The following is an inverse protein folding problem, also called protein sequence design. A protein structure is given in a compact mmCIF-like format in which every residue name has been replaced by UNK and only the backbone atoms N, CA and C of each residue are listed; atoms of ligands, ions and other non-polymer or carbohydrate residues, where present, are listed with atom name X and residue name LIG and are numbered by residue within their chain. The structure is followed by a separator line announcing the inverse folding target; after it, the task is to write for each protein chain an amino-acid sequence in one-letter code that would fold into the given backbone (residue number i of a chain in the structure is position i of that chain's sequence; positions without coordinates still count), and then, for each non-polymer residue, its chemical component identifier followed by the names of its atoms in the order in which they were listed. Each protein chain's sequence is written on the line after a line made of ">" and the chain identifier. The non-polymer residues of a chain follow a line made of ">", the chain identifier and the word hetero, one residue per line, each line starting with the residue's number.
data_IF_846850461623
#
_entry.id   IF_846850461623
#
_cell.length_a   1.000
_cell.length_b   1.000
_cell.length_c   1.000
_cell.angle_alpha   90.00
_cell.angle_beta   90.00
_cell.angle_gamma   90.00
#
_symmetry.space_group_name_H-M   'P 1'
#
loop_
_entity.id
_entity.type
_entity.pdbx_description
1 polymer ?
#
# COMPACT_ATOMS: atom_id res chain seq x y z
N UNK A 1 39.01 14.64 75.95
CA UNK A 1 38.53 13.93 75.04
C UNK A 1 37.19 15.05 74.58
N UNK A 2 38.07 14.94 73.00
CA UNK A 2 36.67 15.78 71.72
C UNK A 2 36.27 15.23 70.68
N UNK A 3 35.02 14.75 71.61
CA UNK A 3 34.14 14.47 69.97
C UNK A 3 34.39 14.82 69.46
N UNK A 4 34.25 13.96 67.58
CA UNK A 4 34.18 14.84 66.43
C UNK A 4 32.75 14.21 65.97
N UNK A 5 31.90 14.95 65.71
CA UNK A 5 30.33 15.08 65.04
C UNK A 5 30.54 14.72 63.78
N UNK A 6 30.21 13.85 63.08
CA UNK A 6 30.31 13.65 61.27
C UNK A 6 28.44 13.95 61.74
N UNK A 7 28.78 14.85 60.15
CA UNK A 7 27.72 14.76 59.71
C UNK A 7 26.70 14.57 58.77
N UNK A 8 26.60 13.03 58.34
CA UNK A 8 26.34 12.02 56.71
C UNK A 8 24.77 13.62 56.27
N UNK A 9 25.71 14.00 55.69
CA UNK A 9 24.31 14.22 54.05
C UNK A 9 23.88 13.20 52.93
N UNK A 10 22.84 12.82 53.40
CA UNK A 10 22.21 11.67 52.24
C UNK A 10 22.19 12.75 51.33
N UNK A 11 22.47 12.46 50.05
CA UNK A 11 21.91 13.04 49.28
C UNK A 11 20.90 12.39 48.48
N UNK A 12 19.81 12.33 48.59
CA UNK A 12 17.83 12.02 47.99
C UNK A 12 18.32 12.32 46.45
N UNK A 13 18.73 11.27 45.52
CA UNK A 13 18.40 11.31 44.39
C UNK A 13 16.78 11.25 44.11
N UNK A 14 16.21 12.09 43.45
CA UNK A 14 14.90 12.06 43.26
C UNK A 14 14.98 11.66 41.71
N UNK A 15 14.58 10.34 41.89
CA UNK A 15 14.32 9.66 40.43
C UNK A 15 13.30 10.14 39.57
N UNK A 16 13.16 11.55 39.18
CA UNK A 16 11.99 11.97 38.30
C UNK A 16 11.53 10.25 37.37
N UNK A 17 10.87 9.56 37.34
CA UNK A 17 10.09 8.77 36.60
C UNK A 17 9.16 9.81 35.59
N UNK A 18 9.55 10.19 34.83
CA UNK A 18 8.69 11.21 33.61
C UNK A 18 7.41 9.71 33.31
N UNK A 19 6.54 9.96 34.14
CA UNK A 19 5.19 9.27 33.65
C UNK A 19 4.72 9.75 32.50
N UNK A 20 4.94 9.27 31.47
CA UNK A 20 4.28 8.74 29.73
C UNK A 20 3.24 9.40 30.04
N UNK A 21 2.20 10.46 30.21
CA UNK A 21 1.38 10.46 29.98
C UNK A 21 0.94 10.30 28.42
N UNK A 22 0.03 9.35 28.13
CA UNK A 22 -0.39 9.23 26.74
C UNK A 22 -1.43 10.51 25.94
N UNK A 23 -0.67 10.42 24.87
CA UNK A 23 -1.24 11.92 24.24
C UNK A 23 -2.74 11.28 23.76
N UNK A 24 -3.05 10.22 23.33
CA UNK A 24 -4.36 10.32 22.91
C UNK A 24 -5.77 10.86 24.09
N UNK A 25 -6.17 11.43 23.25
CA UNK A 25 -6.79 12.02 24.23
C UNK A 25 -8.28 11.06 24.25
N UNK A 26 -8.81 11.33 25.34
CA UNK A 26 -10.41 10.19 25.32
C UNK A 26 -11.48 11.57 25.34
N UNK A 27 -11.53 12.54 25.41
CA UNK A 27 -12.56 13.41 25.64
C UNK A 27 -12.94 13.75 23.72
N UNK A 28 -13.92 13.21 23.59
CA UNK A 28 -14.66 13.39 22.25
C UNK A 28 -14.47 14.81 21.37
N UNK A 29 -14.53 16.02 22.16
CA UNK A 29 -14.46 17.38 22.30
C UNK A 29 -12.85 17.85 22.11
N UNK A 30 -12.07 16.94 22.31
CA UNK A 30 -10.54 17.15 21.89
C UNK A 30 -10.05 16.03 21.57
N UNK A 31 -9.01 16.57 19.78
CA UNK A 31 -8.18 15.34 18.91
C UNK A 31 -7.40 16.10 18.67
N UNK A 32 -6.66 14.71 18.89
CA UNK A 32 -5.20 15.05 18.34
C UNK A 32 -4.73 15.25 16.89
N UNK A 33 -4.22 17.18 16.88
CA UNK A 33 -3.88 17.66 15.79
C UNK A 33 -3.07 16.80 15.17
N UNK A 34 -2.91 16.69 13.71
CA UNK A 34 -1.51 15.79 12.70
C UNK A 34 -1.43 16.78 12.10
N UNK A 35 -2.05 17.07 11.25
CA UNK A 35 -1.73 18.59 9.99
C UNK A 35 -2.91 19.47 10.32
N UNK A 36 -2.73 20.53 10.64
CA UNK A 36 -3.41 21.56 10.86
C UNK A 36 -2.94 23.36 9.97
N UNK A 37 -2.38 22.78 8.98
CA UNK A 37 -1.80 23.66 7.71
C UNK A 37 -3.24 24.33 6.95
N UNK A 38 -3.19 25.15 6.82
CA UNK A 38 -4.34 25.73 5.65
C UNK A 38 -3.86 25.34 3.85
N UNK A 39 -5.12 25.28 3.56
CA UNK A 39 -5.09 24.20 2.49
C UNK A 39 -5.84 22.64 2.85
N UNK A 40 -6.58 21.92 1.43
CA UNK A 40 -6.99 20.79 2.22
C UNK A 40 -5.67 19.74 1.98
N UNK A 41 -5.85 18.74 3.06
CA UNK A 41 -5.62 17.97 2.96
C UNK A 41 -6.33 16.66 3.44
N UNK A 42 -6.00 15.12 2.52
CA UNK A 42 -7.46 14.18 2.27
C UNK A 42 -6.72 13.40 1.88
N UNK A 43 -7.36 11.51 1.86
CA UNK A 43 -6.72 10.66 0.99
C UNK A 43 -5.57 10.10 2.20
N UNK A 44 -6.08 9.93 3.50
CA UNK A 44 -5.36 9.33 4.43
C UNK A 44 -4.86 7.93 4.45
N UNK A 45 -3.30 7.02 4.52
CA UNK A 45 -3.29 5.79 4.21
C UNK A 45 -2.45 5.99 5.98
N UNK A 46 -2.39 4.34 5.90
CA UNK A 46 -1.46 4.15 7.48
C UNK A 46 -1.12 2.82 7.48
N UNK A 47 -0.11 2.93 7.85
CA UNK A 47 1.08 1.56 8.17
C UNK A 47 1.13 1.51 10.03
N UNK A 48 1.54 0.33 10.04
CA UNK A 48 2.05 0.35 11.31
C UNK A 48 3.37 -0.16 11.22
N UNK A 49 4.91 0.30 11.80
CA UNK A 49 5.89 -0.30 12.19
C UNK A 49 6.17 -1.23 12.63
N UNK A 50 7.23 -2.16 13.06
CA UNK A 50 7.48 -3.24 13.92
C UNK A 50 7.74 -3.17 15.27
N UNK A 51 8.15 -1.82 15.57
CA UNK A 51 8.02 -1.33 16.90
C UNK A 51 6.79 -0.17 17.38
N UNK A 52 5.82 -0.64 17.17
CA UNK A 52 4.21 -0.13 17.24
C UNK A 52 3.91 0.91 16.89
N UNK A 53 4.98 2.17 16.44
CA UNK A 53 4.87 3.24 16.26
C UNK A 53 4.15 3.00 14.45
N UNK A 54 2.80 4.58 14.05
CA UNK A 54 1.93 4.26 13.19
C UNK A 54 2.80 5.64 12.13
N UNK A 55 3.07 5.31 11.02
CA UNK A 55 2.86 6.32 9.72
C UNK A 55 1.59 6.47 9.30
N UNK A 56 1.28 7.70 9.32
CA UNK A 56 -0.08 8.79 8.76
C UNK A 56 0.41 9.53 7.60
N UNK A 57 0.23 8.99 6.27
CA UNK A 57 0.10 9.89 5.21
C UNK A 57 -1.27 10.68 4.70
N UNK A 58 -0.65 11.43 3.88
CA UNK A 58 -1.55 11.97 3.22
C UNK A 58 -1.38 12.94 2.18
N UNK A 59 -2.50 13.41 0.75
CA UNK A 59 -2.22 14.27 -0.02
C UNK A 59 -2.79 15.32 0.61
N UNK A 60 -1.79 16.35 0.03
CA UNK A 60 -1.52 17.60 0.53
C UNK A 60 -1.10 18.91 -0.08
N UNK A 61 -2.67 19.55 -0.04
CA UNK A 61 -2.25 20.98 -1.58
C UNK A 61 -1.60 22.11 -0.86
N UNK A 62 -1.40 22.03 0.07
CA UNK A 62 -0.71 23.40 0.99
C UNK A 62 0.67 24.06 0.03
N UNK A 63 0.96 23.54 -1.51
CA UNK A 63 1.75 23.81 -2.37
C UNK A 63 1.51 24.20 -3.33
N UNK A 64 0.50 23.31 -3.58
CA UNK A 64 -0.38 22.95 -4.88
C UNK A 64 -1.51 23.32 -4.98
N UNK A 65 -2.38 23.97 -4.82
CA UNK A 65 -3.81 23.94 -4.20
C UNK A 65 -5.04 24.00 -5.44
N UNK A 66 -4.59 23.34 -6.85
CA UNK A 66 -5.53 22.95 -8.43
C UNK A 66 -5.66 21.14 -7.69
N UNK A 67 -7.09 20.83 -8.24
CA UNK A 67 -7.40 19.40 -8.37
C UNK A 67 -6.78 18.53 -8.79
N UNK A 68 -5.42 19.12 -9.55
CA UNK A 68 -4.30 18.13 -10.31
C UNK A 68 -2.77 18.19 -9.66
N UNK A 69 -2.90 18.93 -8.27
CA UNK A 69 -2.07 18.91 -7.77
C UNK A 69 -1.85 18.10 -6.40
N UNK A 70 -1.00 18.72 -5.42
CA UNK A 70 -1.14 17.53 -4.13
C UNK A 70 0.14 16.65 -4.06
N UNK A 71 1.10 17.38 -2.91
CA UNK A 71 1.78 16.46 -2.62
C UNK A 71 2.13 15.08 -1.66
N UNK A 72 2.74 14.18 -1.44
CA UNK A 72 2.71 13.20 -0.04
C UNK A 72 3.35 14.03 0.98
N UNK A 73 2.39 14.25 1.88
CA UNK A 73 3.08 14.26 2.92
C UNK A 73 2.75 12.81 4.23
N UNK A 74 3.73 13.02 5.28
CA UNK A 74 3.29 12.01 6.21
C UNK A 74 3.73 12.71 7.79
N UNK A 75 3.37 12.09 8.56
CA UNK A 75 3.71 12.18 10.09
C UNK A 75 4.28 10.39 10.80
N UNK A 76 4.98 10.55 11.64
CA UNK A 76 4.89 9.36 12.54
C UNK A 76 5.10 9.44 13.88
N UNK A 77 3.68 8.79 14.63
CA UNK A 77 3.25 8.68 15.93
C UNK A 77 4.06 7.60 16.57
N UNK A 78 4.56 7.88 17.50
CA UNK A 78 4.96 6.62 18.70
C UNK A 78 3.53 5.83 18.81
N UNK A 79 3.46 4.78 19.92
CA UNK A 79 2.44 4.18 20.49
C UNK A 79 1.28 5.21 21.84
N UNK A 80 2.21 6.21 22.23
CA UNK A 80 1.45 6.99 23.35
C UNK A 80 0.94 8.45 22.46
N UNK A 81 0.91 8.38 20.71
CA UNK A 81 0.17 9.40 20.13
C UNK A 81 1.29 10.98 19.74
N UNK A 82 2.74 10.59 20.64
CA UNK A 82 3.28 11.66 20.63
C UNK A 82 3.92 11.45 18.66
N UNK A 83 3.95 12.78 18.03
CA UNK A 83 4.38 12.89 17.03
C UNK A 83 6.13 13.19 16.78
N UNK A 84 6.66 12.11 15.91
CA UNK A 84 7.94 11.85 16.03
C UNK A 84 8.72 12.47 14.87
N UNK A 85 8.21 13.45 14.03
CA UNK A 85 8.56 14.17 13.20
C UNK A 85 7.87 15.69 13.27
N UNK A 86 8.26 16.60 12.59
CA UNK A 86 8.47 18.01 12.72
C UNK A 86 6.45 18.18 12.56
N UNK A 87 6.25 19.01 13.58
CA UNK A 87 4.81 19.74 13.23
C UNK A 87 4.66 20.37 11.54
N UNK A 88 3.10 19.29 11.37
CA UNK A 88 2.46 19.62 10.09
C UNK A 88 2.99 18.34 9.33
N UNK A 89 3.83 17.64 10.07
CA UNK A 89 4.68 16.63 8.97
C UNK A 89 5.74 16.85 8.00
N UNK A 90 6.17 15.73 7.15
CA UNK A 90 7.40 15.82 6.67
C UNK A 90 6.84 15.89 5.07
N UNK A 91 6.64 16.39 4.28
CA UNK A 91 6.86 16.02 2.59
C UNK A 91 7.64 14.99 2.14
N UNK A 92 7.28 13.90 1.99
CA UNK A 92 7.93 12.77 1.23
C UNK A 92 8.03 12.81 -0.48
N UNK A 93 7.27 12.71 -1.00
CA UNK A 93 7.42 13.17 -2.09
C UNK A 93 6.32 14.38 -2.68
N UNK A 94 7.23 14.84 -3.53
CA UNK A 94 6.74 16.19 -4.17
C UNK A 94 7.44 16.15 -5.20
N UNK A 95 7.01 17.16 -6.11
CA UNK A 95 7.35 17.60 -7.97
C UNK A 95 5.81 17.61 -8.79
N UNK A 96 6.34 17.65 -9.77
CA UNK A 96 5.46 18.09 -11.03
C UNK A 96 4.44 17.09 -11.11
N UNK A 97 3.14 17.44 -11.42
CA UNK A 97 1.90 17.05 -11.14
C UNK A 97 1.11 16.10 -9.80
N UNK A 98 0.16 15.60 -9.97
CA UNK A 98 -0.42 15.13 -8.38
C UNK A 98 -0.55 13.86 -7.80
N UNK A 99 -0.18 13.51 -7.14
CA UNK A 99 0.06 12.27 -6.49
C UNK A 99 -1.52 11.77 -5.99
N UNK A 100 -1.79 10.55 -6.73
CA UNK A 100 -2.59 9.48 -6.38
C UNK A 100 -2.61 8.19 -5.83
N UNK A 101 -3.87 8.15 -5.09
CA UNK A 101 -4.31 6.45 -4.69
C UNK A 101 -2.91 5.88 -4.34
N UNK A 102 -2.37 6.58 -3.30
CA UNK A 102 -1.44 6.37 -2.29
C UNK A 102 -1.43 4.75 -1.84
N UNK A 103 -0.65 3.51 -1.99
CA UNK A 103 -0.75 2.49 -1.30
C UNK A 103 0.27 2.74 0.05
N UNK A 104 0.32 1.85 1.25
CA UNK A 104 1.59 2.04 1.86
C UNK A 104 1.35 0.97 2.94
N UNK A 105 2.37 -0.09 2.89
CA UNK A 105 2.77 -0.95 3.84
C UNK A 105 4.24 -1.20 4.65
N UNK A 106 4.55 -1.35 5.68
CA UNK A 106 5.50 -1.34 6.81
C UNK A 106 6.52 -2.63 5.48
N UNK A 107 8.23 -2.03 5.56
CA UNK A 107 8.83 -2.28 5.35
C UNK A 107 9.58 -3.46 5.67
N UNK A 108 9.46 -4.13 7.03
CA UNK A 108 10.03 -4.71 7.66
C UNK A 108 11.27 -4.52 8.71
N UNK A 109 11.48 -2.65 8.04
CA UNK A 109 12.95 -2.83 8.79
C UNK A 109 12.29 -0.79 9.22
N UNK A 110 11.20 -1.16 10.02
CA UNK A 110 10.63 0.12 10.72
C UNK A 110 10.27 1.21 9.76
N UNK A 111 10.44 0.91 8.59
CA UNK A 111 10.41 2.30 7.45
C UNK A 111 8.57 1.68 6.43
N UNK A 112 8.64 2.15 5.73
CA UNK A 112 7.76 1.88 4.52
C UNK A 112 7.67 2.12 3.17
N UNK A 113 6.97 1.04 2.53
CA UNK A 113 6.95 1.03 0.79
C UNK A 113 5.50 2.07 0.49
N UNK A 114 5.87 2.70 -0.18
CA UNK A 114 4.96 3.29 -0.84
C UNK A 114 4.36 3.50 -2.32
N UNK A 115 3.59 3.61 -2.80
CA UNK A 115 3.16 2.88 -4.37
C UNK A 115 2.23 3.94 -4.48
N UNK A 116 1.91 4.70 -5.34
CA UNK A 116 1.23 6.00 -6.32
C UNK A 116 1.29 6.08 -7.80
N UNK A 117 -0.14 6.69 -8.26
CA UNK A 117 0.35 7.31 -9.45
C UNK A 117 0.45 8.73 -9.50
N UNK A 118 1.28 9.07 -10.48
CA UNK A 118 1.62 10.39 -10.55
C UNK A 118 0.80 10.84 -12.31
N UNK A 119 -0.19 11.76 -12.11
CA UNK A 119 -0.51 12.68 -13.56
C UNK A 119 0.36 14.29 -13.32
N UNK A 120 0.84 14.04 -14.44
CA UNK A 120 1.23 15.77 -15.15
C UNK A 120 0.50 16.37 -15.31
N UNK A 121 -0.78 16.48 -15.91
CA UNK A 121 -1.83 17.74 -16.24
C UNK A 121 -3.41 17.04 -16.75
N UNK A 122 -3.57 16.05 -16.54
CA UNK A 122 -5.14 14.96 -16.83
C UNK A 122 -5.21 13.62 -16.48
N UNK A 123 -6.67 13.65 -16.04
CA UNK A 123 -6.82 11.84 -15.42
C UNK A 123 -6.38 11.00 -16.78
N UNK A 124 -5.18 11.11 -17.71
CA UNK A 124 -5.28 10.46 -18.48
C UNK A 124 -3.54 10.54 -18.24
N UNK A 125 -2.75 9.54 -18.86
CA UNK A 125 -1.33 9.37 -18.69
C UNK A 125 -0.51 8.77 -17.49
N UNK A 126 -1.02 8.26 -16.66
CA UNK A 126 -0.87 8.18 -15.09
C UNK A 126 0.54 7.12 -15.09
N UNK A 127 1.94 7.71 -14.55
CA UNK A 127 2.89 6.79 -14.52
C UNK A 127 2.34 6.32 -12.90
N UNK A 128 2.91 4.88 -12.60
CA UNK A 128 3.01 4.04 -11.34
C UNK A 128 4.47 4.35 -10.73
N UNK A 129 4.42 4.63 -9.69
CA UNK A 129 6.12 4.50 -9.08
C UNK A 129 6.01 4.45 -7.52
N UNK A 130 7.10 4.37 -7.22
CA UNK A 130 6.98 3.77 -5.76
C UNK A 130 8.48 4.37 -5.12
N UNK A 131 8.58 4.04 -4.10
CA UNK A 131 9.58 4.51 -3.31
C UNK A 131 10.15 3.51 -2.13
N UNK A 132 10.54 3.41 -1.30
CA UNK A 132 10.93 3.56 -0.02
C UNK A 132 11.12 4.48 1.28
N UNK A 133 10.94 4.35 2.22
CA UNK A 133 11.39 5.55 3.47
C UNK A 133 11.58 4.23 4.44
N UNK A 134 12.97 5.39 5.01
CA UNK A 134 13.46 4.91 6.16
C UNK A 134 12.37 5.35 7.50
N UNK A 135 12.70 4.66 8.62
CA UNK A 135 11.95 5.41 10.17
C UNK A 135 12.15 7.42 10.09
N UNK A 136 12.43 7.91 9.88
CA UNK A 136 13.13 9.72 9.66
C UNK A 136 12.34 10.13 8.20
N UNK A 137 11.49 8.88 7.48
CA UNK A 137 10.84 10.10 6.72
C UNK A 137 12.17 9.97 5.12
N UNK A 138 13.14 9.47 5.51
CA UNK A 138 14.17 9.86 4.10
C UNK A 138 13.84 8.65 3.01
N UNK A 139 13.95 8.95 1.80
CA UNK A 139 13.87 8.11 0.93
C UNK A 139 15.19 7.35 0.43
N UNK A 140 15.13 6.19 0.87
CA UNK A 140 15.86 5.08 0.66
C UNK A 140 16.27 4.73 -1.15
N UNK A 141 15.48 5.08 -2.18
CA UNK A 141 15.71 4.68 -3.08
C UNK A 141 16.27 5.70 -4.21
N UNK A 142 16.88 6.60 -3.21
CA UNK A 142 17.77 8.20 -4.46
C UNK A 142 16.71 8.85 -4.59
N UNK A 143 17.13 10.08 -4.83
CA UNK A 143 16.44 11.46 -4.97
C UNK A 143 15.09 11.06 -5.50
N UNK A 144 15.42 10.00 -6.85
CA UNK A 144 14.45 9.92 -7.85
C UNK A 144 13.39 8.74 -7.17
N UNK A 145 12.15 8.50 -7.54
CA UNK A 145 10.84 7.53 -7.27
C UNK A 145 11.48 6.54 -8.53
N UNK A 146 11.32 4.88 -8.61
CA UNK A 146 10.95 4.23 -9.00
C UNK A 146 10.03 3.82 -10.02
N UNK A 147 9.93 4.62 -11.31
CA UNK A 147 8.52 3.88 -11.84
C UNK A 147 8.55 2.89 -12.41
N UNK A 148 7.53 2.29 -12.02
CA UNK A 148 6.94 1.17 -12.07
C UNK A 148 6.56 1.08 -13.95
N UNK A 149 5.65 1.96 -14.33
CA UNK A 149 4.75 1.97 -15.42
C UNK A 149 4.46 3.18 -15.89
N UNK A 150 5.43 3.99 -16.85
CA UNK A 150 4.39 4.97 -17.44
C UNK A 150 4.71 4.23 -19.07
N UNK A 151 3.56 5.64 -19.90
CA UNK A 151 3.35 6.04 -21.30
C UNK A 151 2.36 4.82 -22.08
N UNK A 152 1.92 4.17 -21.22
CA UNK A 152 0.91 2.66 -22.05
C UNK A 152 -0.64 3.25 -21.28
N UNK A 153 -1.20 4.30 -20.93
CA UNK A 153 -2.42 4.39 -20.51
C UNK A 153 -2.90 4.79 -19.05
N UNK A 154 -4.25 3.95 -18.81
CA UNK A 154 -4.48 4.85 -17.36
C UNK A 154 -4.12 3.57 -16.19
N UNK A 155 -3.81 3.99 -14.91
CA UNK A 155 -3.28 3.02 -13.90
C UNK A 155 -4.38 3.09 -13.20
N UNK A 156 -4.90 1.84 -12.32
CA UNK A 156 -6.09 1.98 -11.69
C UNK A 156 -6.13 0.70 -10.43
N UNK A 157 -6.54 0.87 -9.73
CA UNK A 157 -6.93 -0.58 -8.19
C UNK A 157 -5.64 -0.85 -8.02
N UNK A 158 -4.14 -0.30 -7.92
CA UNK A 158 -3.16 -1.06 -7.41
C UNK A 158 -3.85 -1.51 -5.99
N UNK A 159 -2.77 -2.86 -5.61
CA UNK A 159 -2.52 -3.58 -4.74
C UNK A 159 -1.23 -3.64 -4.55
N UNK A 160 -0.91 -3.81 -3.15
CA UNK A 160 0.93 -3.87 -2.90
C UNK A 160 0.65 -5.04 -1.46
N UNK A 161 1.96 -5.69 -1.72
CA UNK A 161 2.60 -6.49 -0.50
C UNK A 161 3.79 -6.65 -0.62
N UNK A 162 4.55 -6.82 0.25
CA UNK A 162 5.88 -7.42 0.72
C UNK A 162 5.85 -9.01 0.71
N UNK A 163 7.43 -9.58 -0.05
CA UNK A 163 7.55 -11.08 0.59
C UNK A 163 8.51 -10.87 1.78
N UNK A 164 8.83 -12.45 1.82
CA UNK A 164 9.54 -12.90 2.86
C UNK A 164 11.13 -12.58 2.76
N UNK A 165 11.35 -11.80 1.71
CA UNK A 165 12.99 -11.25 0.77
C UNK A 165 12.91 -10.17 1.32
N UNK A 166 11.70 -9.20 1.83
CA UNK A 166 11.79 -7.84 2.03
C UNK A 166 11.92 -6.87 0.36
N UNK A 167 11.04 -7.97 -0.48
CA UNK A 167 10.52 -6.98 -2.09
C UNK A 167 9.10 -6.71 -1.97
N UNK A 168 8.69 -5.32 -2.21
CA UNK A 168 7.50 -5.12 -2.78
C UNK A 168 7.35 -5.27 -4.15
N UNK A 169 6.09 -6.55 -3.80
CA UNK A 169 5.30 -6.62 -4.58
C UNK A 169 3.85 -5.96 -4.96
N UNK A 170 3.80 -5.53 -6.12
CA UNK A 170 2.60 -4.49 -6.63
C UNK A 170 1.68 -5.27 -7.51
N UNK A 171 0.69 -4.86 -7.80
CA UNK A 171 -0.70 -5.48 -9.39
C UNK A 171 -1.39 -4.42 -9.25
N UNK A 172 -1.67 -4.26 -10.79
CA UNK A 172 -2.56 -2.74 -10.91
C UNK A 172 -3.54 -3.59 -12.13
N UNK A 173 -4.20 -2.39 -12.26
CA UNK A 173 -5.17 -2.91 -14.00
C UNK A 173 -4.58 -1.47 -14.69
N UNK A 174 -4.36 -1.65 -15.87
CA UNK A 174 -4.04 -0.93 -17.21
C UNK A 174 -5.00 -0.84 -18.31
N UNK A 175 -5.43 -0.07 -18.52
CA UNK A 175 -6.28 0.63 -19.21
C UNK A 175 -5.39 1.33 -20.70
N UNK A 176 -5.08 0.27 -21.63
CA UNK A 176 -4.35 0.96 -22.78
C UNK A 176 -4.88 2.26 -23.74
N UNK A 177 -3.75 3.17 -23.66
CA UNK A 177 -4.55 4.26 -24.56
C UNK A 177 -5.19 3.69 -25.98
N UNK A 178 -5.95 3.81 -26.29
CA UNK A 178 -7.03 3.20 -27.05
C UNK A 178 -8.00 2.58 -27.45
N UNK A 179 -8.15 1.89 -26.18
CA UNK A 179 -8.43 0.63 -26.48
C UNK A 179 -9.56 0.84 -25.05
N UNK A 180 -11.43 1.84 -25.74
CA UNK A 180 -11.63 1.82 -24.91
C UNK A 180 -11.86 0.42 -24.05
N UNK A 181 -12.60 0.55 -23.07
CA UNK A 181 -13.05 -0.60 -21.45
C UNK A 181 -12.33 -1.89 -21.82
N UNK A 182 -10.86 -1.56 -22.49
CA UNK A 182 -10.17 -3.07 -21.96
C UNK A 182 -9.43 -2.60 -20.92
N UNK A 183 -9.12 -3.59 -20.05
CA UNK A 183 -8.60 -3.31 -18.59
C UNK A 183 -7.54 -4.77 -18.39
N UNK A 184 -6.00 -4.71 -18.90
CA UNK A 184 -5.18 -5.45 -18.46
C UNK A 184 -4.35 -5.67 -16.83
N UNK A 185 -3.75 -6.78 -16.60
CA UNK A 185 -4.12 -6.85 -15.38
C UNK A 185 -2.18 -7.03 -15.69
N UNK A 186 -1.21 -6.17 -14.55
CA UNK A 186 0.14 -6.31 -14.76
C UNK A 186 0.21 -6.30 -13.23
N UNK A 187 1.63 -6.90 -13.18
CA UNK A 187 2.50 -7.06 -11.45
C UNK A 187 4.01 -6.79 -11.73
N UNK A 188 4.27 -6.33 -10.86
CA UNK A 188 6.64 -5.89 -10.98
C UNK A 188 6.18 -6.33 -9.22
N UNK A 189 7.96 -6.74 -9.20
CA UNK A 189 8.71 -6.87 -8.03
C UNK A 189 9.22 -5.88 -8.26
N UNK A 190 9.96 -5.27 -6.69
CA UNK A 190 10.99 -4.29 -6.65
C UNK A 190 11.86 -5.15 -5.53
N UNK A 191 12.81 -4.85 -5.61
CA UNK A 191 14.06 -5.68 -4.82
C UNK A 191 14.28 -4.42 -3.33
N UNK A 192 14.52 -4.54 -2.49
CA UNK A 192 15.04 -4.04 -1.11
C UNK A 192 16.04 -2.71 -1.42
N UNK A 193 16.06 -2.79 -2.66
CA UNK A 193 17.90 -1.92 -3.24
C UNK A 193 17.05 -1.18 -4.67
N UNK A 194 15.61 -0.87 -4.76
CA UNK A 194 14.91 -0.06 -5.38
C UNK A 194 14.89 -0.65 -6.98
N UNK A 195 15.61 -2.09 -7.53
CA UNK A 195 15.75 -2.06 -8.73
C UNK A 195 14.56 -3.39 -8.92
N UNK A 196 13.61 -2.97 -10.08
CA UNK A 196 13.00 -3.70 -10.83
C UNK A 196 13.32 -5.43 -10.99
N UNK A 197 12.49 -6.23 -10.91
CA UNK A 197 12.80 -7.66 -11.32
C UNK A 197 12.34 -8.37 -12.35
N UNK A 198 11.33 -7.59 -12.25
CA UNK A 198 10.38 -8.42 -13.94
C UNK A 198 10.54 -7.25 -14.81
N UNK A 199 9.70 -7.68 -15.55
CA UNK A 199 9.58 -7.07 -16.99
C UNK A 199 9.97 -5.57 -16.96
N UNK A 200 10.52 -4.59 -17.52
CA UNK A 200 10.11 -3.29 -17.90
C UNK A 200 8.72 -3.03 -17.87
N UNK A 201 7.67 -1.85 -17.67
CA UNK A 201 6.45 -1.46 -17.35
C UNK A 201 5.66 -2.82 -16.66
N UNK A 202 6.23 -3.53 -16.37
CA UNK A 202 5.39 -4.97 -15.40
C UNK A 202 5.31 -5.92 -16.74
N UNK A 203 4.84 -6.96 -15.89
CA UNK A 203 4.94 -8.68 -16.41
C UNK A 203 2.96 -8.66 -16.47
N UNK A 204 2.57 -8.49 -17.80
CA UNK A 204 1.52 -8.74 -17.98
C UNK A 204 0.94 -10.37 -17.02
N UNK A 205 0.04 -10.02 -16.51
CA UNK A 205 -0.91 -11.41 -16.14
C UNK A 205 -2.23 -12.07 -16.88
N UNK A 206 -3.46 -10.71 -17.31
CA UNK A 206 -3.96 -10.93 -17.81
C UNK A 206 -4.06 -10.02 -18.85
N UNK A 207 -4.46 -10.85 -20.26
CA UNK A 207 -4.27 -9.51 -21.11
C UNK A 207 -5.66 -10.41 -21.93
N UNK A 208 -6.50 -9.59 -22.13
CA UNK A 208 -7.80 -9.88 -22.83
C UNK A 208 -8.87 -8.76 -23.20
N UNK A 209 -8.79 -8.56 -24.29
CA UNK A 209 -9.72 -7.54 -24.85
C UNK A 209 -11.23 -7.85 -24.93
N UNK A 210 -11.47 -6.68 -24.53
CA UNK A 210 -13.24 -6.19 -23.77
C UNK A 210 -13.80 -6.91 -23.38
N UNK A 211 -12.59 -6.90 -21.68
CA UNK A 211 -13.78 -7.41 -20.61
C UNK A 211 -13.05 -6.59 -19.50
N UNK A 212 -14.43 -6.53 -18.96
CA UNK A 212 -13.78 -5.46 -17.62
C UNK A 212 -13.26 -6.29 -15.98
N UNK A 213 -12.30 -5.96 -15.87
CA UNK A 213 -11.48 -6.34 -14.79
C UNK A 213 -11.57 -5.85 -13.34
N UNK A 214 -12.07 -6.08 -12.17
CA UNK A 214 -12.03 -5.97 -11.00
C UNK A 214 -11.25 -5.80 -9.89
N UNK A 215 -10.82 -5.28 -9.01
CA UNK A 215 -10.00 -5.67 -7.85
C UNK A 215 -9.21 -6.54 -7.70
N UNK A 216 -7.98 -6.36 -8.66
CA UNK A 216 -6.70 -7.27 -7.96
C UNK A 216 -6.31 -7.13 -6.96
N UNK A 217 -5.82 -8.44 -5.98
CA UNK A 217 -5.07 -8.52 -5.23
C UNK A 217 -3.85 -9.55 -5.54
N UNK A 218 -3.09 -8.86 -4.38
CA UNK A 218 -1.46 -9.88 -4.35
C UNK A 218 -1.00 -10.01 -2.85
N UNK A 219 -0.55 -11.08 -2.86
CA UNK A 219 -0.23 -11.66 -1.73
C UNK A 219 1.39 -12.12 -1.67
N UNK A 220 2.39 -12.47 -1.19
CA UNK A 220 3.76 -13.33 -1.34
C UNK A 220 2.61 -14.51 -1.17
N UNK A 221 3.73 -15.96 -2.48
CA UNK A 221 3.47 -17.22 -1.96
C UNK A 221 4.82 -18.14 -1.31
N UNK A 222 5.10 -17.17 0.00
CA UNK A 222 5.95 -17.48 0.74
C UNK A 222 7.13 -17.96 -0.37
N UNK A 223 7.27 -18.40 -1.24
CA UNK A 223 8.98 -18.38 -2.03
C UNK A 223 9.41 -17.81 -2.78
N UNK A 224 9.41 -16.63 -2.32
CA UNK A 224 9.92 -14.81 -3.47
C UNK A 224 9.07 -14.82 -4.57
N UNK A 225 8.06 -15.38 -5.13
CA UNK A 225 6.59 -14.82 -5.80
C UNK A 225 5.38 -14.69 -5.15
N UNK A 226 4.83 -14.70 -6.05
CA UNK A 226 2.86 -14.17 -5.16
C UNK A 226 2.04 -15.13 -6.04
N UNK A 227 1.06 -14.86 -4.91
CA UNK A 227 -0.26 -15.35 -5.65
C UNK A 227 -0.66 -14.13 -5.91
N UNK A 228 -1.86 -13.84 -7.20
CA UNK A 228 -2.84 -12.91 -7.37
C UNK A 228 -4.05 -13.37 -8.05
N UNK A 229 -4.84 -12.76 -7.62
CA UNK A 229 -6.53 -12.87 -8.15
C UNK A 229 -7.32 -11.86 -8.41
N UNK A 230 -8.34 -11.84 -9.33
CA UNK A 230 -9.12 -10.81 -10.01
C UNK A 230 -10.40 -11.26 -10.34
N UNK A 231 -11.66 -10.34 -10.41
CA UNK A 231 -12.75 -10.59 -10.49
C UNK A 231 -12.62 -10.14 -12.15
N UNK A 232 -13.18 -11.07 -13.57
CA UNK A 232 -13.39 -10.32 -15.18
C UNK A 232 -14.74 -11.08 -15.03
N UNK A 233 -15.14 -10.84 -16.26
CA UNK A 233 -16.60 -10.68 -17.12
C UNK A 233 -16.54 -11.43 -18.89
N UNK A 234 -15.04 -12.26 -18.74
CA UNK A 234 -14.61 -12.97 -19.99
C UNK A 234 -15.68 -14.02 -20.20
N UNK A 235 -16.71 -14.27 -19.52
CA UNK A 235 -17.78 -15.50 -19.90
C UNK A 235 -18.87 -15.02 -19.75
N UNK A 236 -18.87 -13.30 -19.96
CA UNK A 236 -20.59 -12.47 -20.12
C UNK A 236 -20.82 -11.20 -19.46
N UNK A 237 -20.97 -10.41 -20.48
CA UNK A 237 -20.93 -8.94 -19.86
C UNK A 237 -21.71 -8.68 -17.93
N UNK A 238 -22.21 -9.45 -17.89
CA UNK A 238 -22.76 -9.16 -16.60
C UNK A 238 -22.56 -10.36 -15.32
N UNK A 239 -21.62 -11.14 -15.50
CA UNK A 239 -21.35 -12.33 -14.95
C UNK A 239 -19.64 -11.98 -14.79
N UNK A 240 -19.34 -11.64 -13.89
CA UNK A 240 -18.25 -11.38 -12.78
C UNK A 240 -17.78 -12.79 -12.53
N UNK A 241 -16.73 -13.65 -13.21
CA UNK A 241 -16.11 -14.74 -12.04
C UNK A 241 -14.69 -14.21 -11.73
N UNK A 242 -14.23 -15.44 -10.30
CA UNK A 242 -13.02 -14.87 -9.96
C UNK A 242 -12.25 -15.78 -10.29
N UNK A 243 -10.84 -15.61 -10.96
CA UNK A 243 -9.57 -15.75 -11.61
C UNK A 243 -8.53 -15.69 -10.63
N UNK A 244 -7.65 -16.96 -10.66
CA UNK A 244 -6.11 -16.66 -10.02
C UNK A 244 -4.68 -16.79 -11.25
N UNK A 245 -3.68 -16.44 -10.87
CA UNK A 245 -2.67 -17.12 -11.09
C UNK A 245 -1.58 -16.98 -10.04
N UNK A 246 -0.24 -17.56 -9.81
CA UNK A 246 0.99 -17.94 -9.75
C UNK A 246 1.77 -17.48 -9.85
N UNK A 247 2.49 -16.53 -9.59
CA UNK A 247 3.64 -16.10 -10.68
C UNK A 247 4.87 -16.55 -9.26
N UNK A 248 5.76 -17.49 -10.56
CA UNK A 248 7.25 -17.76 -9.88
C UNK A 248 8.45 -16.92 -9.06
N UNK A 249 9.70 -16.86 -8.27
CA UNK A 249 10.43 -15.74 -8.38
C UNK A 249 10.56 -14.30 -9.02
N UNK A 250 10.69 -15.29 -9.84
CA UNK A 250 11.51 -15.03 -11.70
C UNK A 250 10.15 -14.65 -12.61
N UNK A 251 9.19 -14.40 -11.83
CA UNK A 251 8.20 -13.70 -12.84
C UNK A 251 7.55 -14.56 -13.79
N UNK A 252 7.39 -15.65 -13.98
CA UNK A 252 7.27 -16.86 -14.58
C UNK A 252 5.88 -16.88 -14.05
N UNK A 253 4.49 -16.94 -14.70
CA UNK A 253 3.33 -17.43 -14.06
C UNK A 253 3.34 -18.97 -14.28
N UNK A 254 2.88 -19.44 -13.56
CA UNK A 254 3.46 -20.66 -12.92
C UNK A 254 1.37 -21.93 -13.17
N UNK A 255 0.65 -21.00 -13.53
CA UNK A 255 -0.94 -21.87 -14.01
C UNK A 255 -0.89 -21.38 -15.16
N UNK A 256 -2.13 -21.17 -16.13
CA UNK A 256 -2.57 -21.53 -17.36
C UNK A 256 -2.55 -19.93 -17.71
N UNK A 257 -2.60 -19.60 -18.96
CA UNK A 257 -2.46 -18.45 -19.52
C UNK A 257 -3.71 -17.43 -19.22
N UNK A 258 -4.00 -16.28 -18.45
CA UNK A 258 -4.98 -15.65 -18.39
C UNK A 258 -5.41 -16.14 -16.91
N UNK A 259 -5.10 -16.87 -16.14
CA UNK A 259 -5.48 -17.15 -15.03
C UNK A 259 -6.35 -18.92 -15.22
N UNK A 260 -6.43 -19.24 -13.87
CA UNK A 260 -7.45 -20.44 -13.52
C UNK A 260 -8.50 -20.01 -12.92
N UNK A 261 -9.75 -20.69 -13.64
CA UNK A 261 -11.19 -20.31 -12.55
C UNK A 261 -10.78 -20.26 -11.19
N UNK A 262 -11.35 -19.63 -10.31
CA UNK A 262 -11.85 -20.08 -8.79
C UNK A 262 -13.18 -20.06 -8.74
N UNK A 263 -13.90 -19.38 -9.27
CA UNK A 263 -15.27 -19.20 -8.95
C UNK A 263 -15.86 -19.02 -11.01
N UNK A 264 -16.92 -19.42 -11.23
CA UNK A 264 -17.53 -19.52 -12.16
C UNK A 264 -19.07 -19.71 -12.42
N UNK A 265 -19.85 -19.52 -11.31
CA UNK A 265 -21.03 -19.63 -11.10
C UNK A 265 -21.18 -18.30 -11.68
N UNK A 266 -23.09 -18.81 -11.86
CA UNK A 266 -24.12 -17.72 -12.50
C UNK A 266 -24.12 -16.74 -11.71
N UNK A 267 -24.17 -15.36 -12.06
CA UNK A 267 -24.57 -14.28 -11.32
C UNK A 267 -22.58 -13.79 -10.97
N UNK A 268 -22.76 -12.43 -9.99
CA UNK A 268 -21.20 -11.56 -10.24
C UNK A 268 -20.99 -11.87 -9.18
N UNK A 269 -19.44 -12.65 -9.09
CA UNK A 269 -18.74 -12.55 -8.07
C UNK A 269 -17.10 -11.42 -8.12
N UNK A 270 -17.92 -11.05 -7.00
CA UNK A 270 -16.29 -9.77 -6.19
C UNK A 270 -15.72 -10.22 -5.49
N UNK A 271 -14.00 -10.33 -6.30
CA UNK A 271 -12.27 -10.61 -4.88
C UNK A 271 -13.08 -9.66 -4.22
N UNK A 272 -12.73 -9.63 -2.99
CA UNK A 272 -12.48 -9.10 -1.40
C UNK A 272 -11.28 -8.91 -1.31
N UNK A 273 -11.24 -9.90 -0.72
CA UNK A 273 -9.81 -10.09 0.23
C UNK A 273 -8.94 -11.74 -0.49
N UNK A 274 -7.34 -11.78 -0.09
CA UNK A 274 -6.49 -12.78 -0.40
C UNK A 274 -5.35 -12.51 0.73
N UNK A 275 -5.05 -14.14 1.38
CA UNK A 275 -4.71 -14.44 2.59
C UNK A 275 -3.54 -15.03 2.37
N UNK A 276 -2.47 -15.27 2.84
CA UNK A 276 -1.52 -16.10 3.13
C UNK A 276 -2.32 -17.11 3.68
N UNK A 277 -1.88 -18.73 4.01
CA UNK A 277 -2.48 -19.57 4.69
C UNK A 277 -1.16 -19.91 5.68
N UNK A 278 0.30 -19.04 5.47
CA UNK A 278 1.19 -19.35 6.19
C UNK A 278 1.60 -20.91 5.77
N UNK A 279 1.24 -21.52 4.90
CA UNK A 279 1.91 -22.54 4.52
C UNK A 279 2.13 -22.88 2.95
N UNK A 280 2.59 -21.52 2.34
CA UNK A 280 2.79 -21.65 1.12
C UNK A 280 1.71 -21.58 -0.29
N UNK A 281 0.46 -21.68 0.31
CA UNK A 281 -1.04 -21.76 -0.31
C UNK A 281 -1.44 -19.72 0.32
N UNK A 282 -2.75 -20.08 -0.50
CA UNK A 282 -3.39 -18.23 -0.61
C UNK A 282 -5.04 -18.95 0.19
N UNK A 283 -5.99 -18.23 0.62
CA UNK A 283 -7.13 -18.08 0.65
C UNK A 283 -7.81 -16.96 0.04
N UNK A 284 -8.75 -17.12 -0.60
CA UNK A 284 -9.61 -15.96 -1.02
C UNK A 284 -10.98 -15.65 -0.56
N UNK A 285 -11.26 -14.72 -0.40
CA UNK A 285 -13.06 -14.55 -0.20
C UNK A 285 -13.48 -13.87 -0.84
N UNK A 286 -14.88 -13.72 -1.33
CA UNK A 286 -15.61 -13.03 -2.41
C UNK A 286 -17.18 -12.96 -1.72
N UNK A 287 -17.43 -11.45 -2.32
CA UNK A 287 -19.19 -12.12 -2.64
C UNK A 287 -19.80 -12.41 -3.32
N UNK A 288 -20.46 -13.59 -3.57
CA UNK A 288 -21.46 -13.77 -4.96
C UNK A 288 -22.99 -12.90 -4.67
N UNK A 289 -23.24 -12.17 -6.20
CA UNK A 289 -24.39 -12.03 -5.95
C UNK A 289 -25.07 -12.65 -6.95
N UNK A 290 -25.97 -12.62 -6.24
CA UNK A 290 -27.70 -13.60 -7.36
C UNK A 290 -28.68 -12.76 -7.19
N UNK A 291 -28.70 -12.30 -8.18
CA UNK A 291 -30.31 -11.38 -8.14
C UNK A 291 -30.46 -10.70 -7.09
N UNK A 292 -30.78 -10.31 -5.67
CA UNK A 292 -30.85 -9.83 -4.65
C UNK A 292 -30.10 -10.18 -3.39
N UNK A 293 -29.44 -11.37 -3.78
CA UNK A 293 -29.11 -12.10 -2.52
C UNK A 293 -27.43 -11.80 -2.60
N UNK A 294 -26.84 -11.72 -1.62
CA UNK A 294 -25.59 -11.42 -1.59
C UNK A 294 -24.86 -12.73 -0.65
N UNK A 295 -24.02 -13.34 -0.76
CA UNK A 295 -23.61 -14.35 0.23
C UNK A 295 -21.76 -14.58 -0.43
N UNK A 296 -21.50 -14.94 1.10
CA UNK A 296 -19.97 -14.78 1.25
C UNK A 296 -19.33 -15.93 1.05
N UNK A 297 -18.35 -16.47 0.08
CA UNK A 297 -17.94 -17.86 0.08
C UNK A 297 -16.16 -17.05 0.09
N UNK A 298 -15.43 -18.46 0.52
CA UNK A 298 -14.07 -18.92 0.41
C UNK A 298 -13.50 -19.70 -0.25
N UNK A 299 -12.73 -19.88 -0.62
CA UNK A 299 -11.76 -20.86 -1.29
C UNK A 299 -9.99 -21.18 -1.06
N UNK A 300 -9.35 -21.88 -1.09
CA UNK A 300 -8.09 -22.20 -0.95
C UNK A 300 -7.57 -22.47 -2.19
N UNK A 301 -6.47 -22.32 -2.43
CA UNK A 301 -5.77 -22.82 -3.36
C UNK A 301 -3.87 -22.54 -2.88
N UNK A 302 -3.39 -23.70 -3.91
CA UNK A 302 -2.26 -23.91 -3.25
C UNK A 302 -1.21 -24.12 -4.49
#
# INVERSE_FOLDING_TARGET
>A
MKYKSYSLWGIFIFLYSSIIIPQWVSDPATNLAICTVEQTQRETRLCKDDAGNIFIFWRDYRNEPTIFGGDLYAQKLDMCGVPLWQSNGNSIISGFGGQFDLKVINDGEQGAYLVWRTSPNSFQDYSLNAQRINNNGNKLWGSSNVTIQSGLGTTLNQSITMNEDGDLLTIWQLGLTGTPNSMDIYTQKINSNGVVQWNSNGLAICLTSAISILGPKIISDQNGGAYVCWSDNRNGLSNFDIYAQRISSNGTPLWSVNGIPICTKTGTQGTKHIFSDNNGGAILFWEDIQETTYSIYGQKID
#
